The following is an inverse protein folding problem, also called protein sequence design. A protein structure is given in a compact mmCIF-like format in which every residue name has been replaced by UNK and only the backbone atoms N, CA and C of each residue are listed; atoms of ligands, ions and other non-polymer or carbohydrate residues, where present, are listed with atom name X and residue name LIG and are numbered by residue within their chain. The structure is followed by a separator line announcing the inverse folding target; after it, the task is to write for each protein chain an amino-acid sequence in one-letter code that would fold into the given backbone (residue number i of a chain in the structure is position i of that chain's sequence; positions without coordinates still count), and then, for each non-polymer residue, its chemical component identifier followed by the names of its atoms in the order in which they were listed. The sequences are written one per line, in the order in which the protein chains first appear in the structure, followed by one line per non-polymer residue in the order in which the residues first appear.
data_IF_688596832646
#
_entry.id   IF_688596832646
#
_cell.length_a   1.000
_cell.length_b   1.000
_cell.length_c   1.000
_cell.angle_alpha   90.00
_cell.angle_beta   90.00
_cell.angle_gamma   90.00
#
_symmetry.space_group_name_H-M   'P 1'
#
loop_
_entity.id
_entity.type
_entity.pdbx_description
1 polymer ?
#
# COMPACT_ATOMS: atom_id res chain seq x y z
N UNK A 1 -4.20 -4.35 12.11
CA UNK A 1 -3.75 -3.79 11.03
C UNK A 1 -2.39 -3.32 11.01
N UNK A 2 -1.05 -3.71 10.30
CA UNK A 2 0.03 -3.82 10.74
C UNK A 2 0.15 -2.35 9.13
N UNK A 3 0.54 -1.19 10.12
CA UNK A 3 0.53 -0.23 9.40
C UNK A 3 1.85 -0.26 8.24
N UNK A 4 1.90 -0.06 6.99
CA UNK A 4 2.58 0.06 5.92
C UNK A 4 3.92 1.64 6.24
N UNK A 5 5.45 1.43 6.91
CA UNK A 5 6.42 1.92 7.55
C UNK A 5 6.62 3.08 6.19
N UNK A 6 6.20 4.13 6.24
CA UNK A 6 6.45 5.14 5.42
C UNK A 6 8.07 6.00 6.32
N UNK A 7 9.40 5.88 5.68
CA UNK A 7 10.31 6.60 6.15
C UNK A 7 10.33 7.97 5.82
N UNK A 8 10.13 8.37 6.36
CA UNK A 8 10.38 9.96 7.04
C UNK A 8 11.65 10.23 7.72
N UNK A 9 12.01 11.25 7.15
CA UNK A 9 13.68 11.71 7.40
C UNK A 9 13.13 13.54 8.21
N UNK A 10 13.75 13.79 9.68
CA UNK A 10 14.06 15.13 10.01
C UNK A 10 14.25 15.81 9.19
N UNK A 11 13.83 17.35 8.62
CA UNK A 11 14.54 18.45 8.11
C UNK A 11 15.68 19.17 8.88
N UNK A 12 15.75 19.28 10.35
CA UNK A 12 16.79 19.65 10.92
C UNK A 12 17.30 19.43 12.17
N UNK A 13 18.53 19.84 12.66
CA UNK A 13 19.29 18.98 14.25
C UNK A 13 19.07 20.24 14.59
N UNK A 14 17.73 20.57 15.16
CA UNK A 14 17.38 21.36 16.61
C UNK A 14 16.05 20.75 16.40
N UNK A 15 15.77 20.52 18.38
CA UNK A 15 14.72 19.98 18.83
C UNK A 15 13.47 20.00 18.34
N UNK A 16 12.67 20.22 17.27
CA UNK A 16 11.49 20.26 16.78
C UNK A 16 10.52 18.75 16.70
N UNK A 17 9.63 19.03 17.29
CA UNK A 17 8.91 17.63 17.36
C UNK A 17 8.40 17.54 16.14
N UNK A 18 8.93 16.27 15.03
CA UNK A 18 8.41 15.90 14.11
C UNK A 18 7.38 14.73 14.26
N UNK A 19 5.62 14.78 13.08
CA UNK A 19 4.94 13.74 13.39
C UNK A 19 4.52 13.57 12.15
N UNK A 20 3.85 12.41 12.03
CA UNK A 20 2.85 11.93 10.83
C UNK A 20 1.35 11.54 11.34
N UNK A 21 0.48 11.52 11.18
CA UNK A 21 -0.68 11.11 11.47
C UNK A 21 -1.22 10.50 10.29
N UNK A 22 -2.06 9.09 10.40
CA UNK A 22 -2.61 9.14 9.06
C UNK A 22 -4.23 9.26 9.37
N UNK A 23 -4.88 10.59 7.96
CA UNK A 23 -5.91 11.11 8.93
C UNK A 23 -7.25 10.25 8.33
N UNK A 24 -7.23 9.14 7.47
CA UNK A 24 -8.35 8.73 7.37
C UNK A 24 -7.79 7.08 6.92
N UNK A 25 -8.84 6.54 7.16
CA UNK A 25 -8.90 4.56 7.10
C UNK A 25 -8.03 4.27 5.46
N UNK A 26 -7.29 3.99 5.18
CA UNK A 26 -7.10 3.73 3.66
C UNK A 26 -7.92 2.72 3.02
N UNK A 27 -7.92 3.26 1.90
CA UNK A 27 -8.56 3.10 0.70
C UNK A 27 -7.76 1.61 0.16
N UNK A 28 -8.95 0.84 -0.40
CA UNK A 28 -8.64 0.05 -1.47
C UNK A 28 -8.48 0.21 -2.71
N UNK A 29 -8.01 -0.73 -3.12
CA UNK A 29 -7.51 -0.29 -4.81
C UNK A 29 -7.99 -1.31 -5.48
N UNK A 30 -9.15 -0.82 -6.20
CA UNK A 30 -10.17 -1.87 -6.78
C UNK A 30 -9.48 -1.79 -8.73
N UNK A 31 -9.32 -2.87 -9.01
CA UNK A 31 -9.02 -3.13 -10.46
C UNK A 31 -9.61 -2.66 -11.24
N UNK A 32 -8.92 -1.83 -11.81
CA UNK A 32 -9.44 -1.54 -13.33
C UNK A 32 -7.97 -1.07 -14.36
N UNK A 33 -9.13 -1.15 -15.76
CA UNK A 33 -8.45 -1.10 -17.09
C UNK A 33 -8.45 0.15 -17.64
N UNK A 34 -7.67 0.87 -18.03
CA UNK A 34 -6.17 0.48 -17.24
C UNK A 34 -5.87 0.90 -15.81
N UNK A 35 -4.71 0.54 -15.89
CA UNK A 35 -4.91 1.35 -14.08
C UNK A 35 -4.33 2.56 -14.15
N UNK A 36 -4.82 3.39 -12.78
CA UNK A 36 -5.54 4.57 -12.60
C UNK A 36 -4.62 4.72 -11.31
N UNK A 37 -3.56 5.96 -10.80
CA UNK A 37 -3.58 6.44 -9.56
C UNK A 37 -4.36 6.96 -9.01
N UNK A 38 -4.28 6.52 -7.69
CA UNK A 38 -5.19 6.75 -6.52
C UNK A 38 -4.28 6.97 -5.47
N UNK A 39 -5.04 7.90 -4.80
CA UNK A 39 -4.73 8.10 -3.11
C UNK A 39 -5.47 7.09 -2.55
N UNK A 40 -4.41 6.02 -1.76
CA UNK A 40 -4.86 5.49 -0.92
C UNK A 40 -4.43 5.46 0.73
N UNK A 41 -3.43 6.39 0.78
CA UNK A 41 -3.57 6.58 2.29
C UNK A 41 -3.05 8.30 2.14
N UNK A 42 -3.94 8.99 3.08
CA UNK A 42 -3.35 10.26 3.83
C UNK A 42 -2.86 10.35 4.81
N UNK A 43 -1.87 11.63 4.88
CA UNK A 43 -0.88 11.59 5.95
C UNK A 43 -0.68 13.31 6.56
N UNK A 44 -1.06 13.21 7.69
CA UNK A 44 -0.96 15.13 8.45
C UNK A 44 0.62 14.68 8.25
N UNK A 45 1.83 15.46 7.85
CA UNK A 45 3.42 15.49 8.32
C UNK A 45 3.66 16.82 8.79
N UNK A 46 4.16 17.26 9.73
CA UNK A 46 4.88 18.26 10.18
C UNK A 46 6.00 18.02 10.41
N UNK A 47 7.04 19.02 9.80
CA UNK A 47 8.58 18.97 10.15
C UNK A 47 9.28 17.63 8.99
N UNK A 48 8.77 17.01 8.69
CA UNK A 48 9.13 16.02 7.84
C UNK A 48 9.14 15.67 6.26
N UNK A 49 9.82 15.46 5.68
CA UNK A 49 9.65 15.17 4.01
C UNK A 49 9.71 13.80 3.66
N UNK A 50 8.55 13.44 3.09
CA UNK A 50 8.65 12.27 2.30
C UNK A 50 9.61 11.72 1.09
N UNK A 51 10.58 10.68 1.04
CA UNK A 51 11.70 10.48 0.45
C UNK A 51 11.32 9.15 -0.38
N UNK A 52 10.59 8.36 0.12
CA UNK A 52 10.07 6.96 -0.52
C UNK A 52 9.02 6.74 0.12
N UNK A 53 8.39 5.31 -0.70
CA UNK A 53 7.06 4.47 -0.13
C UNK A 53 7.35 3.54 -0.59
N UNK A 54 7.85 2.31 0.79
CA UNK A 54 7.66 0.98 0.57
C UNK A 54 6.54 0.29 1.22
N UNK A 55 6.11 -0.35 0.19
CA UNK A 55 4.86 -1.24 0.76
C UNK A 55 5.07 -2.38 1.32
N UNK A 56 5.93 -2.24 2.51
CA UNK A 56 5.78 -3.41 4.05
C UNK A 56 4.86 -3.71 4.46
N UNK A 57 4.65 -5.07 4.96
CA UNK A 57 3.39 -5.56 6.00
C UNK A 57 2.83 -6.41 4.83
N UNK A 58 1.85 -7.16 5.97
CA UNK A 58 1.04 -8.04 5.28
C UNK A 58 -0.32 -7.37 4.75
N UNK A 59 0.02 -7.69 3.25
CA UNK A 59 -0.95 -7.01 2.14
C UNK A 59 -2.22 -8.01 2.05
N UNK A 60 -3.31 -7.62 1.69
CA UNK A 60 -4.64 -8.45 1.40
C UNK A 60 -5.20 -8.23 0.05
N UNK A 61 -5.74 -8.98 -0.49
CA UNK A 61 -6.60 -8.46 -1.94
C UNK A 61 -7.40 -9.63 -1.57
N UNK A 62 -8.99 -9.21 -2.75
CA UNK A 62 -9.63 -10.48 -2.69
C UNK A 62 -10.20 -10.41 -4.25
N UNK A 63 -9.95 -11.62 -5.26
CA UNK A 63 -10.11 -11.95 -6.71
C UNK A 63 -11.34 -11.41 -6.86
N UNK A 64 -11.81 -10.39 -7.74
CA UNK A 64 -12.62 -9.51 -8.39
C UNK A 64 -13.97 -10.27 -8.64
N UNK A 65 -13.81 -11.36 -9.28
CA UNK A 65 -15.04 -11.87 -9.82
C UNK A 65 -15.69 -13.52 -8.42
N UNK A 66 -14.36 -14.08 -8.06
CA UNK A 66 -14.40 -15.77 -7.58
C UNK A 66 -14.55 -14.70 -5.97
N UNK A 67 -14.17 -13.81 -5.21
CA UNK A 67 -14.33 -13.74 -3.69
C UNK A 67 -12.74 -14.18 -3.28
N UNK A 68 -12.28 -14.75 -4.32
CA UNK A 68 -11.27 -15.92 -3.16
C UNK A 68 -10.53 -14.48 -2.15
N UNK A 69 -10.25 -15.18 -0.81
CA UNK A 69 -9.47 -13.89 -0.20
C UNK A 69 -8.04 -14.42 -0.24
N UNK A 70 -7.01 -13.04 -0.23
CA UNK A 70 -5.83 -13.67 -0.31
C UNK A 70 -4.97 -12.51 0.51
N UNK A 71 -4.04 -13.09 1.83
CA UNK A 71 -3.76 -12.60 2.68
C UNK A 71 -2.33 -12.92 3.04
N UNK A 72 -1.52 -11.86 3.73
CA UNK A 72 0.08 -11.67 3.80
C UNK A 72 1.07 -11.92 2.78
N UNK A 73 0.06 -11.22 1.54
CA UNK A 73 0.62 -10.92 0.28
C UNK A 73 1.97 -9.72 0.65
N UNK A 74 2.84 -10.15 0.18
CA UNK A 74 4.51 -9.68 0.06
C UNK A 74 4.30 -9.01 -1.63
N UNK A 75 4.68 -7.43 -1.38
CA UNK A 75 5.36 -6.56 -2.09
C UNK A 75 6.43 -5.34 -2.28
N UNK A 76 7.38 -6.09 -1.31
CA UNK A 76 8.47 -5.64 -0.90
C UNK A 76 9.09 -6.13 -2.07
N UNK A 77 8.42 -6.97 -3.30
CA UNK A 77 10.07 -6.77 -4.36
C UNK A 77 9.07 -6.54 -5.38
N UNK A 78 7.92 -5.60 -5.62
CA UNK A 78 7.22 -4.73 -6.21
C UNK A 78 6.30 -5.38 -6.92
N UNK A 79 6.38 -6.68 -7.64
CA UNK A 79 5.06 -7.44 -7.88
C UNK A 79 4.78 -9.01 -7.53
N UNK A 80 3.67 -8.84 -7.05
CA UNK A 80 3.00 -10.33 -6.55
C UNK A 80 1.82 -11.29 -7.35
N UNK A 81 2.44 -12.76 -7.66
CA UNK A 81 1.45 -13.21 -8.38
C UNK A 81 1.31 -14.68 -7.45
N UNK A 82 -0.31 -14.28 -8.01
CA UNK A 82 -0.84 -15.92 -7.18
C UNK A 82 -2.12 -16.31 -8.21
N UNK A 83 -2.91 -17.90 -8.05
CA UNK A 83 -3.90 -17.98 -8.94
C UNK A 83 -5.12 -18.13 -8.24
N UNK A 84 -5.90 -17.73 -8.38
CA UNK A 84 -7.09 -18.37 -8.34
C UNK A 84 -7.65 -19.87 -8.34
N UNK A 85 -8.07 -20.12 -7.96
CA UNK A 85 -8.34 -21.73 -8.33
C UNK A 85 -9.91 -21.69 -8.21
N UNK A 86 -10.59 -20.96 -7.88
CA UNK A 86 -11.89 -20.44 -8.25
C UNK A 86 -12.22 -19.60 -9.44
N UNK A 87 -11.34 -18.91 -10.08
CA UNK A 87 -11.43 -18.01 -11.30
C UNK A 87 -11.48 -18.98 -12.81
N UNK A 88 -10.35 -19.72 -12.00
CA UNK A 88 -9.50 -20.62 -12.85
C UNK A 88 -8.80 -19.86 -13.47
N UNK A 89 -8.13 -18.24 -13.22
CA UNK A 89 -7.48 -17.44 -13.45
C UNK A 89 -6.38 -16.93 -12.52
N UNK A 90 -5.30 -16.38 -13.31
CA UNK A 90 -4.22 -15.63 -12.41
C UNK A 90 -4.03 -14.48 -12.15
N UNK A 91 -3.82 -14.18 -10.97
CA UNK A 91 -4.37 -12.88 -9.87
C UNK A 91 -3.51 -11.64 -10.85
N UNK A 92 -4.50 -10.35 -11.40
CA UNK A 92 -3.31 -9.77 -11.93
C UNK A 92 -2.11 -9.06 -10.72
N UNK A 93 -1.44 -8.68 -11.61
CA UNK A 93 0.13 -8.08 -11.04
C UNK A 93 -0.35 -7.01 -9.91
N UNK A 94 -0.47 -7.11 -8.79
CA UNK A 94 -0.21 -5.52 -8.02
C UNK A 94 1.20 -4.83 -8.21
N UNK A 95 0.65 -3.88 -9.29
CA UNK A 95 2.04 -3.03 -9.47
C UNK A 95 1.90 -1.53 -8.55
N UNK A 96 2.68 -1.54 -7.82
CA UNK A 96 2.94 -0.34 -6.52
C UNK A 96 3.97 0.73 -7.39
N UNK A 97 3.36 1.76 -8.62
CA UNK A 97 3.56 2.91 -9.47
C UNK A 97 3.67 4.10 -8.40
#
# INVERSE_FOLDING_TARGET
MNNPAAEAKPTSSGGREHSANIIDAPKAYPQQDPAKAMNLITMDCRGLEFVEFRADGDWKAVGAESGTKFSGIDLTEGDWYDYDEKAGEEMPAMHLG
#
